data_IF_924045526322
#
_entry.id   IF_924045526322
#
_cell.length_a   1.000
_cell.length_b   1.000
_cell.length_c   1.000
_cell.angle_alpha   90.00
_cell.angle_beta   90.00
_cell.angle_gamma   90.00
#
_symmetry.space_group_name_H-M   'P 1'
#
loop_
_entity.id
_entity.type
_entity.pdbx_description
1 polymer ?
#
# COMPACT_ATOMS: atom_id res chain seq x y z
N UNK A 1 16.63 5.71 -28.60
CA UNK A 1 16.50 5.57 -27.07
C UNK A 1 16.74 6.72 -26.26
N UNK A 2 17.56 8.20 -26.92
CA UNK A 2 17.24 8.98 -25.79
C UNK A 2 15.98 10.39 -26.82
N UNK A 3 15.97 9.81 -28.02
CA UNK A 3 15.23 10.72 -28.51
C UNK A 3 13.27 10.43 -28.29
N UNK A 4 13.44 8.84 -27.60
CA UNK A 4 11.80 8.58 -27.63
C UNK A 4 11.32 9.16 -25.84
N UNK A 5 12.27 9.11 -25.31
CA UNK A 5 12.01 9.32 -23.79
C UNK A 5 12.03 11.16 -23.84
N UNK A 6 12.66 11.93 -24.59
CA UNK A 6 12.12 13.16 -25.04
C UNK A 6 11.04 13.53 -25.07
N UNK A 7 10.18 12.81 -26.04
CA UNK A 7 8.73 12.99 -26.42
C UNK A 7 7.62 12.91 -25.30
N UNK A 8 7.79 11.76 -24.70
CA UNK A 8 6.71 11.68 -23.22
C UNK A 8 7.44 12.77 -22.51
N UNK A 9 8.64 13.28 -22.61
CA UNK A 9 8.63 14.49 -21.23
C UNK A 9 7.93 15.68 -21.58
N UNK A 10 7.92 16.07 -23.15
CA UNK A 10 7.46 17.34 -23.59
C UNK A 10 5.45 17.30 -23.36
N UNK A 11 4.76 15.86 -24.26
CA UNK A 11 3.56 15.13 -23.77
C UNK A 11 3.25 15.63 -22.15
N UNK A 12 3.76 15.25 -21.42
CA UNK A 12 3.73 15.68 -19.90
C UNK A 12 3.34 17.08 -19.65
N UNK A 13 4.37 18.13 -19.75
CA UNK A 13 4.57 19.48 -19.49
C UNK A 13 3.45 20.25 -20.77
N UNK A 14 3.17 19.62 -21.55
CA UNK A 14 1.83 20.17 -22.01
C UNK A 14 0.18 19.75 -21.45
N UNK A 15 0.60 18.54 -20.81
CA UNK A 15 -0.66 18.03 -20.07
C UNK A 15 -0.43 18.93 -18.52
N UNK A 16 0.29 19.50 -18.34
CA UNK A 16 0.46 19.99 -17.47
C UNK A 16 -0.46 21.40 -17.22
N UNK A 17 -0.03 22.32 -18.64
CA UNK A 17 0.00 23.36 -18.99
C UNK A 17 -1.76 23.78 -18.99
N UNK A 18 -2.55 22.61 -19.01
CA UNK A 18 -3.97 22.30 -18.77
C UNK A 18 -4.63 22.51 -17.46
N UNK A 19 -3.60 21.95 -16.63
CA UNK A 19 -4.05 22.41 -14.70
C UNK A 19 -3.01 22.33 -13.79
N UNK A 20 -2.61 23.27 -14.52
CA UNK A 20 -1.23 23.56 -13.48
C UNK A 20 -1.83 24.56 -12.51
N UNK A 21 -1.12 24.91 -11.81
CA UNK A 21 -0.95 25.69 -10.49
C UNK A 21 -1.01 27.17 -10.60
N UNK A 22 -0.92 27.50 -12.02
CA UNK A 22 -0.89 28.97 -12.77
C UNK A 22 0.78 29.17 -12.17
N UNK A 23 1.31 28.47 -11.53
CA UNK A 23 3.02 28.92 -10.95
C UNK A 23 3.51 27.85 -11.35
N UNK A 24 4.30 27.95 -13.10
CA UNK A 24 5.36 27.33 -13.81
C UNK A 24 6.40 27.01 -12.89
N UNK A 25 7.06 27.71 -12.03
CA UNK A 25 8.31 27.58 -11.28
C UNK A 25 7.83 26.40 -10.30
N UNK A 26 6.52 26.45 -9.34
CA UNK A 26 6.11 25.43 -8.65
C UNK A 26 6.22 24.12 -9.51
N UNK A 27 5.32 24.43 -10.19
CA UNK A 27 5.10 22.79 -11.35
C UNK A 27 6.54 22.02 -11.41
N UNK A 28 7.59 23.01 -12.11
CA UNK A 28 9.01 22.53 -12.67
C UNK A 28 9.37 22.04 -11.08
N UNK A 29 9.40 22.58 -10.30
CA UNK A 29 10.19 22.65 -8.88
C UNK A 29 9.38 21.04 -8.37
N UNK A 30 8.03 20.58 -8.08
CA UNK A 30 7.71 19.61 -7.57
C UNK A 30 8.04 18.18 -8.48
N UNK A 31 7.45 18.92 -10.11
CA UNK A 31 7.54 17.63 -10.98
C UNK A 31 9.13 17.19 -10.87
N UNK A 32 10.19 18.13 -10.62
CA UNK A 32 11.46 18.03 -10.83
C UNK A 32 12.51 17.13 -9.52
N UNK A 33 11.54 17.69 -8.74
CA UNK A 33 11.91 16.96 -7.47
C UNK A 33 11.40 15.43 -7.17
N UNK A 34 9.55 15.52 -7.41
CA UNK A 34 9.27 14.20 -7.62
C UNK A 34 10.20 12.88 -8.64
N UNK A 35 10.36 13.21 -9.59
CA UNK A 35 11.35 12.59 -10.49
C UNK A 35 13.02 12.29 -9.44
N UNK A 36 12.96 13.14 -9.37
CA UNK A 36 14.61 12.86 -8.54
C UNK A 36 14.61 11.96 -7.90
N UNK A 37 13.69 11.95 -7.18
CA UNK A 37 13.04 11.35 -5.97
C UNK A 37 13.11 9.80 -5.92
N UNK A 38 11.91 10.01 -6.97
CA UNK A 38 11.66 8.86 -7.60
C UNK A 38 12.91 7.27 -7.73
N UNK A 39 12.62 5.95 -6.71
CA UNK A 39 13.33 4.94 -7.03
C UNK A 39 13.60 4.75 -8.41
N UNK A 40 15.20 4.49 -8.80
CA UNK A 40 15.53 3.82 -10.22
C UNK A 40 15.75 2.64 -9.85
N UNK A 41 15.04 1.79 -10.74
CA UNK A 41 15.32 0.02 -10.64
C UNK A 41 16.67 -0.71 -10.94
N UNK A 42 17.29 0.17 -11.87
CA UNK A 42 18.92 0.46 -11.84
C UNK A 42 19.70 0.35 -10.71
N UNK A 43 19.26 0.90 -9.74
CA UNK A 43 20.59 1.23 -8.35
C UNK A 43 20.35 -0.43 -7.82
N UNK A 44 19.21 -0.80 -7.98
CA UNK A 44 19.52 -2.20 -7.39
C UNK A 44 20.03 -3.72 -8.14
N UNK A 45 20.11 -3.19 -9.74
CA UNK A 45 21.40 -4.10 -9.55
C UNK A 45 22.74 -3.50 -9.17
N UNK A 46 23.13 -2.56 -8.69
CA UNK A 46 24.34 -2.03 -8.77
C UNK A 46 24.69 -2.62 -7.50
N UNK A 47 23.66 -2.23 -6.29
CA UNK A 47 23.83 -3.13 -4.93
C UNK A 47 23.45 -4.77 -4.90
N UNK A 48 23.48 -5.65 -5.81
CA UNK A 48 23.10 -6.97 -6.27
C UNK A 48 22.17 -7.80 -5.37
N UNK A 49 20.95 -6.28 -5.41
CA UNK A 49 19.71 -6.59 -4.77
C UNK A 49 19.06 -7.77 -5.50
N UNK A 50 19.22 -7.47 -6.83
CA UNK A 50 18.42 -8.50 -7.89
C UNK A 50 19.40 -8.43 -9.06
N UNK A 51 19.13 -9.93 -10.04
CA UNK A 51 19.68 -9.99 -11.28
C UNK A 51 19.56 -8.85 -12.46
N UNK A 52 20.88 -9.15 -13.32
CA UNK A 52 20.62 -7.43 -14.18
C UNK A 52 19.75 -7.89 -15.33
N UNK A 53 19.67 -9.15 -15.14
CA UNK A 53 18.31 -9.92 -16.48
C UNK A 53 16.76 -9.65 -16.29
N UNK A 54 16.96 -9.95 -14.65
CA UNK A 54 15.35 -10.30 -14.13
C UNK A 54 15.18 -7.86 -14.01
N UNK A 55 15.84 -6.97 -13.70
CA UNK A 55 15.21 -6.01 -13.49
C UNK A 55 15.50 -5.77 -15.08
N UNK A 56 16.44 -5.82 -16.21
CA UNK A 56 15.99 -5.37 -17.15
C UNK A 56 14.85 -5.93 -18.02
N UNK A 57 14.03 -6.95 -17.58
CA UNK A 57 12.85 -7.66 -17.93
C UNK A 57 12.17 -6.74 -17.25
N UNK A 58 12.09 -6.16 -16.09
CA UNK A 58 10.65 -5.48 -15.54
C UNK A 58 10.78 -4.14 -16.05
N UNK A 59 11.92 -3.36 -16.42
CA UNK A 59 11.90 -2.02 -17.13
C UNK A 59 11.42 -2.33 -18.58
N UNK A 60 11.92 -3.14 -19.24
CA UNK A 60 11.47 -3.61 -20.77
C UNK A 60 9.61 -3.61 -20.50
N UNK A 61 8.88 -4.49 -19.60
CA UNK A 61 7.73 -4.53 -19.26
C UNK A 61 6.90 -3.33 -18.93
N UNK A 62 7.61 -2.03 -17.88
CA UNK A 62 7.32 -1.21 -18.00
C UNK A 62 7.15 -0.39 -19.04
N UNK A 63 8.12 -0.32 -20.22
CA UNK A 63 8.54 0.77 -21.01
C UNK A 63 6.89 0.06 -21.92
N UNK A 64 6.87 -1.22 -22.10
CA UNK A 64 5.43 -2.00 -22.85
C UNK A 64 4.27 -1.72 -22.29
N UNK A 65 3.69 -1.22 -20.94
CA UNK A 65 3.05 -0.73 -20.12
C UNK A 65 2.57 0.37 -20.30
N UNK A 66 3.64 1.53 -20.38
CA UNK A 66 3.70 2.85 -20.47
C UNK A 66 3.33 3.53 -21.46
N UNK A 67 3.38 3.09 -22.38
CA UNK A 67 2.75 3.11 -24.07
C UNK A 67 1.08 3.21 -23.70
N UNK A 68 0.89 2.61 -22.99
CA UNK A 68 -0.81 2.51 -23.07
C UNK A 68 -1.49 3.05 -21.91
N UNK A 69 -0.46 3.61 -20.88
CA UNK A 69 -0.52 4.32 -19.45
C UNK A 69 -0.64 5.57 -19.85
N UNK A 70 0.44 6.42 -20.49
CA UNK A 70 0.30 7.72 -20.49
C UNK A 70 -0.84 8.46 -21.05
N UNK A 71 -1.47 7.78 -22.28
CA UNK A 71 -2.38 7.92 -22.67
C UNK A 71 -4.10 8.46 -21.58
N UNK A 72 -3.84 8.38 -20.69
CA UNK A 72 -4.64 7.70 -19.57
C UNK A 72 -4.20 8.87 -18.50
N UNK A 73 -3.12 9.09 -18.05
CA UNK A 73 -2.99 9.92 -16.51
C UNK A 73 -2.90 11.37 -16.93
N UNK A 74 -3.86 12.27 -16.21
CA UNK A 74 -3.66 13.78 -16.37
C UNK A 74 -3.06 14.20 -15.63
N UNK A 75 -2.46 15.88 -15.92
CA UNK A 75 -1.43 16.38 -14.61
C UNK A 75 -2.24 16.44 -13.01
N UNK A 76 -3.40 16.30 -13.12
CA UNK A 76 -4.20 16.30 -11.73
C UNK A 76 -3.81 15.54 -10.80
N UNK A 77 -3.51 14.52 -11.71
CA UNK A 77 -3.14 12.90 -10.66
C UNK A 77 -1.35 13.18 -10.21
N UNK A 78 -0.56 13.74 -10.92
CA UNK A 78 0.58 14.59 -10.67
C UNK A 78 0.87 14.91 -9.30
N UNK A 79 -0.26 16.37 -9.56
CA UNK A 79 -0.60 17.38 -8.51
C UNK A 79 -1.09 16.78 -6.88
N UNK A 80 -1.60 15.68 -7.31
CA UNK A 80 -2.41 15.16 -6.32
C UNK A 80 -1.47 14.36 -5.61
N UNK A 81 -0.96 13.26 -6.27
CA UNK A 81 0.45 12.67 -5.70
C UNK A 81 1.31 13.79 -5.24
N UNK A 82 1.42 14.11 -5.19
CA UNK A 82 3.08 15.69 -4.77
C UNK A 82 1.79 15.92 -3.31
N UNK A 83 0.46 16.52 -3.12
CA UNK A 83 -0.05 16.93 -2.14
C UNK A 83 -0.49 16.17 -1.04
N UNK A 84 -0.43 14.77 -1.45
CA UNK A 84 -0.73 13.40 -0.56
C UNK A 84 0.79 13.09 0.33
N UNK A 85 1.35 13.16 -0.40
CA UNK A 85 3.31 12.78 -0.18
C UNK A 85 3.29 14.03 0.73
N UNK A 86 3.83 15.75 0.31
CA UNK A 86 4.01 16.65 1.29
C UNK A 86 3.04 16.59 2.80
N UNK A 87 1.91 16.29 2.56
CA UNK A 87 1.13 16.16 3.05
C UNK A 87 1.36 15.74 4.53
N UNK A 88 1.68 14.44 3.94
CA UNK A 88 2.56 12.80 5.17
C UNK A 88 3.98 13.90 5.55
N UNK A 89 4.64 13.78 4.49
CA UNK A 89 5.70 13.83 4.84
C UNK A 89 6.47 15.50 5.46
N UNK A 90 5.85 16.21 5.00
CA UNK A 90 6.32 17.54 5.40
C UNK A 90 4.81 18.66 6.62
N UNK A 91 3.88 17.85 6.89
CA UNK A 91 2.87 18.19 7.64
C UNK A 91 2.35 17.13 8.36
N UNK A 92 3.05 15.76 8.59
CA UNK A 92 2.71 15.08 9.68
C UNK A 92 1.04 14.34 9.48
N UNK A 93 0.60 14.51 8.46
CA UNK A 93 -1.03 14.04 8.01
C UNK A 93 -1.21 12.48 8.76
N UNK A 94 -0.12 11.73 8.50
CA UNK A 94 -0.46 10.42 8.79
C UNK A 94 0.31 10.53 10.34
N UNK A 95 0.36 11.26 11.34
CA UNK A 95 1.48 11.46 12.43
C UNK A 95 2.64 11.62 12.02
N UNK A 96 3.74 12.52 13.21
CA UNK A 96 4.99 12.48 12.83
C UNK A 96 5.81 10.99 12.95
N UNK A 97 5.21 10.11 13.00
CA UNK A 97 6.14 8.74 12.69
C UNK A 97 6.01 8.25 11.82
N UNK A 98 5.35 8.82 10.39
CA UNK A 98 5.11 8.32 9.69
C UNK A 98 5.76 9.16 8.48
N UNK A 99 6.88 8.27 7.63
CA UNK A 99 7.59 8.88 6.13
C UNK A 99 7.01 8.43 4.84
N UNK A 100 7.67 9.08 4.01
CA UNK A 100 6.75 8.64 2.76
C UNK A 100 7.86 8.30 1.49
N UNK A 101 8.19 6.85 1.21
CA UNK A 101 8.96 6.27 0.41
C UNK A 101 8.61 6.64 -0.99
N UNK A 102 9.32 7.32 -2.10
CA UNK A 102 8.97 7.30 -3.73
C UNK A 102 9.01 5.66 -4.10
N UNK A 103 7.91 4.90 -4.62
CA UNK A 103 8.44 3.57 -5.37
C UNK A 103 9.04 3.65 -6.39
N UNK A 104 9.25 2.83 -7.03
CA UNK A 104 9.81 2.18 -8.39
C UNK A 104 8.67 3.00 -9.40
N UNK A 105 8.96 3.29 -10.62
CA UNK A 105 8.58 2.78 -11.99
C UNK A 105 7.49 1.47 -11.85
N UNK A 106 8.50 0.45 -12.26
CA UNK A 106 8.03 -1.03 -12.15
C UNK A 106 6.83 -1.04 -10.89
N UNK A 107 6.87 -0.78 -9.73
CA UNK A 107 5.77 -0.65 -8.49
C UNK A 107 4.58 0.34 -8.40
N UNK A 108 5.26 1.67 -9.27
CA UNK A 108 3.39 2.10 -9.75
C UNK A 108 3.14 1.19 -10.69
N UNK A 109 3.60 1.17 -12.29
CA UNK A 109 2.83 0.65 -13.45
C UNK A 109 2.62 -0.86 -13.32
N UNK A 110 3.08 -1.65 -12.31
CA UNK A 110 2.90 -3.31 -12.31
C UNK A 110 2.26 -3.17 -11.45
N UNK A 111 2.42 -2.80 -10.14
CA UNK A 111 1.86 -3.19 -9.05
C UNK A 111 0.59 -2.05 -8.16
N UNK A 112 1.03 -0.90 -8.77
CA UNK A 112 -0.24 -0.19 -8.20
C UNK A 112 -0.18 0.62 -7.22
N UNK A 113 1.23 0.59 -6.99
CA UNK A 113 1.74 1.65 -5.88
C UNK A 113 2.24 2.35 -5.89
N UNK A 114 1.83 3.87 -5.48
CA UNK A 114 2.23 5.37 -5.83
C UNK A 114 3.34 5.49 -4.74
N UNK A 115 2.72 5.63 -3.76
CA UNK A 115 3.55 5.60 -2.67
C UNK A 115 3.38 4.72 -1.62
N UNK A 116 4.51 4.52 -0.89
CA UNK A 116 5.09 3.29 0.53
C UNK A 116 4.98 4.40 1.46
N UNK A 117 4.04 4.17 2.59
CA UNK A 117 4.29 4.88 3.91
C UNK A 117 5.49 4.07 4.71
N UNK A 118 5.86 4.79 5.06
CA UNK A 118 6.93 3.55 6.20
C UNK A 118 6.19 4.45 7.85
N UNK A 119 5.45 3.98 8.99
CA UNK A 119 5.65 4.36 10.36
C UNK A 119 6.79 3.43 11.29
N UNK A 120 7.46 4.34 11.99
CA UNK A 120 8.18 3.50 13.07
C UNK A 120 7.69 3.51 14.35
N UNK A 121 7.28 3.07 14.66
CA UNK A 121 6.71 3.28 16.43
C UNK A 121 7.89 3.87 17.56
N UNK A 122 7.84 3.89 18.90
CA UNK A 122 8.29 4.20 19.67
C UNK A 122 9.63 3.64 20.22
N UNK A 123 9.31 2.16 20.03
CA UNK A 123 10.77 0.51 19.64
C UNK A 123 11.50 0.60 18.72
N UNK A 124 10.79 1.30 17.45
CA UNK A 124 11.66 0.89 16.46
C UNK A 124 10.57 0.22 15.12
N UNK A 125 9.78 -0.41 15.62
CA UNK A 125 8.88 -1.41 14.78
C UNK A 125 8.63 -0.46 13.73
N UNK A 126 8.76 -1.51 12.77
CA UNK A 126 8.27 -1.07 11.43
C UNK A 126 6.97 -1.52 10.77
N UNK A 127 6.00 -0.73 10.15
CA UNK A 127 4.51 -0.95 9.37
C UNK A 127 5.04 -0.61 8.11
N UNK A 128 4.04 -0.64 7.02
CA UNK A 128 4.14 -0.17 5.70
C UNK A 128 2.58 -0.27 5.29
N UNK A 129 2.63 0.95 4.48
CA UNK A 129 1.40 0.90 4.16
C UNK A 129 1.24 1.48 2.38
N UNK A 130 1.06 0.67 1.58
CA UNK A 130 0.95 0.57 -0.04
C UNK A 130 -0.40 2.48 0.01
N UNK A 131 0.16 3.40 -0.95
CA UNK A 131 -0.66 4.32 -1.57
C UNK A 131 -0.99 4.27 -2.99
N UNK A 132 -1.79 3.89 -3.12
CA UNK A 132 -2.52 4.47 -5.08
C UNK A 132 -3.26 5.62 -4.83
N UNK A 133 -2.64 6.55 -5.59
CA UNK A 133 -3.16 8.27 -5.66
C UNK A 133 -4.19 8.01 -7.01
N UNK A 134 -5.13 8.35 -7.39
CA UNK A 134 -5.84 8.69 -8.61
C UNK A 134 -6.61 10.06 -8.90
N UNK A 135 -6.26 10.90 -9.10
CA UNK A 135 -7.59 12.22 -9.74
C UNK A 135 -8.33 11.65 -10.81
N UNK A 136 -9.49 11.62 -10.85
CA UNK A 136 -10.64 11.57 -11.63
C UNK A 136 -11.99 12.06 -11.52
N UNK A 137 -12.51 12.42 -12.22
CA UNK A 137 -13.88 13.02 -11.90
C UNK A 137 -14.74 11.87 -12.24
N UNK A 138 -14.63 10.50 -12.73
CA UNK A 138 -15.20 9.87 -13.67
C UNK A 138 -14.90 8.46 -11.56
N UNK A 139 -16.12 8.58 -10.56
CA UNK A 139 -16.03 7.65 -9.82
C UNK A 139 -16.20 6.29 -10.07
N UNK A 140 -16.39 5.45 -11.08
CA UNK A 140 -15.79 4.18 -11.24
C UNK A 140 -14.33 4.04 -11.70
N UNK A 141 -13.94 4.59 -11.93
CA UNK A 141 -12.30 4.46 -12.13
C UNK A 141 -11.87 4.11 -10.72
N UNK A 142 -11.85 5.14 -9.80
CA UNK A 142 -11.88 4.96 -8.20
C UNK A 142 -12.14 3.14 -7.73
N UNK A 143 -13.72 2.84 -7.88
CA UNK A 143 -14.47 2.21 -7.51
C UNK A 143 -13.59 0.66 -8.05
N UNK A 144 -13.30 0.39 -9.43
CA UNK A 144 -12.62 -0.53 -10.19
C UNK A 144 -11.22 -0.78 -9.34
N UNK A 145 -10.65 0.43 -8.92
CA UNK A 145 -8.83 0.12 -8.10
C UNK A 145 -9.90 -0.45 -6.52
N UNK A 146 -10.66 0.12 -5.79
CA UNK A 146 -10.86 -0.48 -4.90
C UNK A 146 -11.36 -1.84 -4.64
N UNK A 147 -12.21 -1.80 -5.72
CA UNK A 147 -12.44 -3.61 -6.06
C UNK A 147 -11.79 -4.39 -6.02
N UNK A 148 -10.89 -4.28 -7.20
CA UNK A 148 -9.57 -4.72 -6.98
C UNK A 148 -8.63 -4.89 -5.79
N UNK A 149 -8.21 -4.12 -5.19
CA UNK A 149 -7.50 -4.38 -4.16
C UNK A 149 -8.62 -5.14 -2.76
N UNK A 150 -9.46 -5.84 -3.06
CA UNK A 150 -10.44 -6.26 -1.95
C UNK A 150 -10.26 -7.81 -2.39
N UNK A 151 -10.83 -7.95 -3.84
CA UNK A 151 -10.69 -9.29 -4.91
C UNK A 151 -9.30 -9.56 -4.49
N UNK A 152 -7.64 -8.82 -4.42
CA UNK A 152 -6.59 -9.43 -4.39
C UNK A 152 -6.48 -10.05 -2.97
N UNK A 153 -7.24 -9.44 -1.74
CA UNK A 153 -7.13 -9.65 -0.05
C UNK A 153 -8.02 -10.75 -0.10
N UNK A 154 -9.10 -10.72 -0.80
CA UNK A 154 -10.27 -12.08 -0.38
C UNK A 154 -9.04 -13.36 -1.14
N UNK A 155 -8.27 -13.39 -1.96
CA UNK A 155 -7.14 -13.98 -2.93
C UNK A 155 -6.24 -14.25 -2.13
N UNK A 156 -5.84 -13.84 -0.93
CA UNK A 156 -4.79 -13.89 -0.06
C UNK A 156 -3.49 -12.80 -0.81
N UNK A 157 -3.59 -11.95 -1.15
CA UNK A 157 -2.46 -11.66 -1.65
C UNK A 157 -2.60 -9.74 -1.49
N UNK A 158 -1.34 -9.13 -0.61
CA UNK A 158 -0.95 -7.95 -0.32
C UNK A 158 -0.75 -7.25 -1.89
N UNK A 159 -0.84 -6.05 -1.75
CA UNK A 159 -0.02 -5.48 -2.64
C UNK A 159 1.64 -5.31 -2.64
N UNK A 160 2.14 -5.53 -4.00
CA UNK A 160 3.47 -5.80 -3.80
C UNK A 160 4.50 -4.70 -3.99
N UNK A 161 5.19 -4.42 -3.67
CA UNK A 161 6.68 -3.70 -3.45
C UNK A 161 8.19 -4.12 -3.91
N UNK A 162 8.12 -4.27 -5.25
CA UNK A 162 9.31 -5.54 -5.10
C UNK A 162 10.89 -4.22 -5.24
N UNK A 163 10.28 -3.13 -5.50
CA UNK A 163 12.00 -1.94 -5.84
C UNK A 163 11.47 -1.61 -4.29
N UNK A 164 11.88 -1.52 -3.44
CA UNK A 164 12.22 -0.63 -2.29
C UNK A 164 13.56 -1.10 -1.48
N UNK A 165 14.61 0.34 -0.82
CA UNK A 165 15.22 -0.01 0.04
C UNK A 165 14.97 0.54 1.37
N UNK A 166 14.62 -0.11 2.47
CA UNK A 166 14.10 0.31 3.66
C UNK A 166 15.74 1.23 4.76
N UNK A 167 15.40 1.30 5.72
CA UNK A 167 16.36 2.11 5.96
C UNK A 167 16.94 1.33 6.46
N UNK A 168 18.55 1.82 6.80
CA UNK A 168 19.62 1.59 7.82
C UNK A 168 18.92 0.58 9.03
N UNK A 169 19.67 -0.60 8.56
CA UNK A 169 19.37 -1.29 10.10
C UNK A 169 17.96 -2.10 10.20
N UNK A 170 16.90 -1.95 9.37
CA UNK A 170 15.67 -2.73 8.92
C UNK A 170 16.26 -4.19 8.58
N UNK A 171 15.81 -4.96 8.72
CA UNK A 171 15.76 -6.58 8.09
C UNK A 171 15.21 -6.42 6.77
N UNK A 172 15.82 -6.74 5.73
CA UNK A 172 15.18 -7.08 4.46
C UNK A 172 15.16 -8.69 4.43
N UNK A 173 13.86 -9.39 4.61
CA UNK A 173 14.19 -10.90 3.70
C UNK A 173 14.56 -10.58 2.73
N UNK A 174 15.69 -12.49 2.75
CA UNK A 174 16.12 -12.47 1.84
C UNK A 174 15.87 -13.64 1.11
N UNK A 175 15.11 -13.62 -0.24
CA UNK A 175 14.88 -15.33 -0.72
C UNK A 175 15.82 -15.93 -1.77
N UNK A 176 16.95 -16.77 -1.30
CA UNK A 176 18.13 -17.05 -1.99
C UNK A 176 18.74 -16.38 -2.61
N UNK A 177 18.97 -15.23 -1.54
CA UNK A 177 20.00 -14.24 -1.47
C UNK A 177 19.87 -12.99 -2.40
N UNK A 178 18.37 -13.19 -2.51
CA UNK A 178 17.89 -12.00 -3.43
C UNK A 178 17.41 -11.41 -2.52
N UNK A 179 16.87 -9.74 -2.20
CA UNK A 179 15.59 -9.11 -1.54
C UNK A 179 14.94 -9.62 -2.13
N UNK A 180 13.50 -10.19 -1.02
CA UNK A 180 11.91 -10.08 -1.37
C UNK A 180 11.66 -8.88 -1.62
N UNK A 181 11.05 -8.21 -2.24
CA UNK A 181 9.85 -7.35 -1.96
C UNK A 181 9.35 -7.47 -0.89
N UNK A 182 8.28 -6.48 -0.55
CA UNK A 182 7.48 -6.49 0.75
C UNK A 182 5.97 -6.37 -0.23
N UNK A 183 5.10 -7.13 0.72
CA UNK A 183 3.46 -7.13 0.72
C UNK A 183 2.52 -6.66 1.55
N UNK A 184 2.42 -5.51 1.29
CA UNK A 184 1.79 -4.44 2.47
C UNK A 184 0.06 -4.15 2.22
N UNK A 185 -0.46 -3.99 2.94
CA UNK A 185 -2.01 -3.29 2.98
C UNK A 185 -1.64 -2.08 1.59
N UNK A 186 -2.90 -1.54 0.78
CA UNK A 186 -3.28 -0.93 0.00
C UNK A 186 -4.11 -0.15 0.26
N UNK A 187 -3.96 1.36 0.51
CA UNK A 187 -5.33 2.40 0.36
C UNK A 187 -5.06 3.01 -1.07
N UNK A 188 -6.74 3.53 -1.47
CA UNK A 188 -6.70 3.92 -2.61
C UNK A 188 -7.49 5.16 -2.45
N UNK A 189 -6.20 6.51 -2.66
CA UNK A 189 -6.71 7.81 -2.53
C UNK A 189 -7.44 8.35 -3.77
N UNK A 190 -8.51 9.23 -3.89
CA UNK A 190 -9.24 9.64 -4.76
C UNK A 190 -9.66 10.96 -4.75
N UNK A 191 -9.07 11.88 -5.68
CA UNK A 191 -9.98 13.30 -5.68
C UNK A 191 -10.32 13.53 -7.36
N UNK A 192 -11.54 14.49 -7.21
CA UNK A 192 -11.69 14.80 -8.75
C UNK A 192 -10.80 16.33 -8.77
N UNK A 193 -11.10 16.63 -10.20
CA UNK A 193 -10.26 17.79 -10.50
C UNK A 193 -10.10 18.76 -9.92
N UNK A 194 -11.52 18.93 -9.83
CA UNK A 194 -11.49 20.49 -8.76
C UNK A 194 -10.90 20.46 -7.53
N UNK A 195 -11.26 19.81 -6.67
CA UNK A 195 -10.51 19.42 -5.49
C UNK A 195 -9.20 19.59 -4.94
N UNK A 196 -8.65 18.56 -6.30
CA UNK A 196 -7.06 18.65 -6.72
C UNK A 196 -6.59 19.86 -7.39
N UNK A 197 -7.34 20.23 -7.79
CA UNK A 197 -6.71 22.02 -8.05
C UNK A 197 -6.91 22.82 -6.88
N UNK A 198 -7.56 23.19 -5.79
CA UNK A 198 -8.02 23.38 -4.80
C UNK A 198 -6.94 23.22 -4.27
N UNK A 199 -6.47 22.11 -4.04
CA UNK A 199 -5.39 21.13 -3.09
C UNK A 199 -3.71 21.96 -3.58
N UNK A 200 -3.89 21.43 -4.68
CA UNK A 200 -2.65 22.18 -5.47
C UNK A 200 -1.99 24.35 -4.96
N UNK A 201 -3.04 24.60 -5.44
CA UNK A 201 -3.35 25.84 -5.25
C UNK A 201 -2.99 26.43 -4.23
N UNK A 202 -3.75 25.47 -3.20
CA UNK A 202 -3.23 26.10 -1.94
C UNK A 202 -1.65 25.55 -1.20
N UNK A 203 -1.05 25.04 -1.83
CA UNK A 203 0.57 23.90 -1.54
C UNK A 203 1.19 25.31 -2.14
N UNK A 204 0.70 25.73 -3.62
CA UNK A 204 1.54 26.92 -4.44
C UNK A 204 1.53 28.37 -3.64
N UNK A 205 0.73 28.45 -3.14
CA UNK A 205 0.42 29.53 -2.49
C UNK A 205 1.11 29.82 -1.04
N UNK A 206 1.07 28.71 -0.61
CA UNK A 206 1.82 28.52 0.93
C UNK A 206 3.47 28.72 0.57
N UNK A 207 3.68 27.84 -0.36
CA UNK A 207 5.29 27.98 -1.22
C UNK A 207 5.52 28.91 -1.45
N UNK A 208 4.75 29.83 -1.88
CA UNK A 208 5.15 31.69 -2.34
C UNK A 208 5.25 32.16 -1.24
N UNK A 209 4.96 32.15 -0.25
CA UNK A 209 4.99 32.87 0.95
C UNK A 209 5.89 32.38 1.83
N UNK A 210 7.03 31.81 1.73
CA UNK A 210 8.15 31.59 2.24
C UNK A 210 8.26 30.63 3.22
N UNK A 211 7.03 30.13 3.69
CA UNK A 211 6.71 29.89 5.21
C UNK A 211 6.08 27.94 4.92
N UNK A 212 6.80 27.27 6.17
CA UNK A 212 5.35 26.20 6.08
C UNK A 212 4.34 26.60 7.23
N UNK A 213 3.46 27.38 6.77
CA UNK A 213 2.30 27.98 7.31
C UNK A 213 1.67 26.14 7.62
N UNK A 214 0.76 26.35 8.62
CA UNK A 214 -0.23 24.85 8.94
C UNK A 214 -1.34 24.53 7.55
N UNK A 215 -0.74 23.56 7.59
CA UNK A 215 -1.15 22.68 5.74
C UNK A 215 -2.48 22.06 6.60
N UNK A 216 -1.82 21.14 7.84
CA UNK A 216 -2.17 20.13 8.45
C UNK A 216 -3.52 20.62 9.32
N UNK A 217 -3.93 21.65 8.69
CA UNK A 217 -6.02 21.66 8.54
C UNK A 217 -6.33 21.75 7.78
N UNK A 218 -6.26 21.00 6.70
CA UNK A 218 -6.73 21.22 5.45
C UNK A 218 -7.93 20.37 5.33
N UNK A 219 -9.48 20.84 4.92
CA UNK A 219 -10.58 19.94 5.03
C UNK A 219 -10.52 18.77 4.03
N UNK A 220 -9.64 18.75 3.12
CA UNK A 220 -9.26 17.64 2.51
C UNK A 220 -8.04 16.54 2.51
N UNK A 221 -7.62 16.76 3.94
CA UNK A 221 -6.29 15.77 4.74
C UNK A 221 -7.77 15.54 5.31
N UNK A 222 -8.33 15.85 5.98
CA UNK A 222 -9.49 14.73 6.98
C UNK A 222 -10.51 13.89 5.98
N UNK A 223 -10.71 14.17 5.12
CA UNK A 223 -11.11 13.64 3.77
C UNK A 223 -10.65 12.41 3.78
N UNK A 224 -9.39 12.69 3.02
CA UNK A 224 -8.00 11.43 3.12
C UNK A 224 -7.98 10.45 3.62
N UNK A 225 -8.11 11.45 5.10
CA UNK A 225 -7.39 9.88 5.84
C UNK A 225 -8.51 9.08 6.58
N UNK A 226 -10.06 9.68 6.55
CA UNK A 226 -11.14 9.04 6.72
C UNK A 226 -11.00 7.92 5.83
N UNK A 227 -10.67 7.99 4.55
CA UNK A 227 -10.55 7.51 3.40
C UNK A 227 -9.92 6.27 3.38
N UNK A 228 -8.86 6.60 4.09
CA UNK A 228 -7.71 5.46 3.88
C UNK A 228 -8.11 4.67 5.33
N UNK A 229 -8.26 5.34 6.55
CA UNK A 229 -8.73 4.53 7.58
C UNK A 229 -9.98 3.51 7.03
N UNK A 230 -10.94 3.97 6.32
CA UNK A 230 -12.51 3.44 6.66
C UNK A 230 -11.88 2.32 5.17
N UNK A 231 -11.34 2.18 4.14
CA UNK A 231 -10.70 0.98 3.53
C UNK A 231 -9.76 0.24 4.27
N UNK A 232 -9.11 0.81 4.88
CA UNK A 232 -8.27 -0.81 6.10
C UNK A 232 -9.35 -1.29 6.89
N UNK A 233 -10.16 -0.54 7.41
CA UNK A 233 -11.41 -1.38 8.15
C UNK A 233 -11.53 -2.36 7.63
N UNK A 234 -12.58 -2.04 6.35
CA UNK A 234 -13.35 -2.92 5.63
C UNK A 234 -12.30 -4.00 4.74
N UNK A 235 -10.64 -3.99 4.38
CA UNK A 235 -10.53 -4.80 4.12
C UNK A 235 -9.84 -5.57 5.72
N UNK A 236 -9.76 -5.27 7.08
CA UNK A 236 -9.32 -5.65 7.76
C UNK A 236 -10.69 -6.98 7.98
N UNK A 237 -12.30 -6.44 8.24
CA UNK A 237 -13.12 -7.36 8.04
C UNK A 237 -13.14 -8.36 6.97
N UNK A 238 -12.79 -8.24 5.72
CA UNK A 238 -13.06 -8.90 4.58
C UNK A 238 -11.80 -10.32 4.83
N UNK A 239 -11.06 -9.86 5.35
CA UNK A 239 -9.67 -10.44 5.78
C UNK A 239 -10.22 -11.59 6.52
N UNK A 240 -10.45 -11.15 7.81
CA UNK A 240 -11.44 -11.55 9.13
C UNK A 240 -11.99 -12.57 8.71
N UNK A 241 -13.35 -12.53 7.49
CA UNK A 241 -14.24 -13.59 6.97
C UNK A 241 -14.23 -14.05 6.10
N UNK A 242 -12.94 -14.09 5.52
CA UNK A 242 -12.09 -14.84 4.38
C UNK A 242 -11.41 -16.11 5.26
N UNK A 243 -10.64 -15.48 6.39
CA UNK A 243 -10.17 -16.74 7.65
C UNK A 243 -10.86 -18.14 8.05
N UNK A 244 -12.37 -17.49 8.25
CA UNK A 244 -13.77 -17.87 9.33
C UNK A 244 -14.08 -18.65 8.26
N UNK A 245 -13.81 -18.72 6.77
CA UNK A 245 -14.85 -19.65 5.68
C UNK A 245 -13.80 -20.72 5.32
N UNK A 246 -12.25 -20.46 5.22
CA UNK A 246 -11.47 -20.89 4.98
C UNK A 246 -11.22 -22.36 5.75
N UNK A 247 -11.23 -21.66 7.13
CA UNK A 247 -10.78 -22.90 8.34
C UNK A 247 -11.79 -23.22 8.93
N UNK A 248 -13.21 -23.01 9.05
CA UNK A 248 -14.24 -23.83 9.14
C UNK A 248 -14.30 -23.52 11.44
N UNK A 249 -13.36 -22.63 11.84
CA UNK A 249 -13.53 -22.32 13.07
C UNK A 249 -14.61 -20.78 12.74
N UNK A 250 -15.82 -21.14 13.52
CA UNK A 250 -16.94 -19.82 14.05
C UNK A 250 -15.73 -18.18 14.81
N UNK A 251 -14.89 -17.63 14.12
CA UNK A 251 -14.42 -16.28 14.70
C UNK A 251 -15.74 -16.30 15.11
N UNK A 252 -15.09 -15.48 17.13
CA UNK A 252 -16.79 -14.83 17.67
C UNK A 252 -17.84 -14.18 16.40
N UNK A 253 -18.84 -13.77 16.34
CA UNK A 253 -19.59 -13.36 15.65
C UNK A 253 -19.39 -11.51 16.17
N UNK A 254 -18.77 -11.47 17.69
CA UNK A 254 -17.83 -10.10 17.82
C UNK A 254 -17.04 -9.45 16.82
N UNK A 255 -16.40 -10.25 16.35
CA UNK A 255 -15.48 -9.91 15.26
C UNK A 255 -16.15 -9.46 13.94
N UNK A 256 -16.85 -9.86 13.61
CA UNK A 256 -18.18 -9.54 12.00
C UNK A 256 -18.75 -8.47 12.80
N UNK A 257 -18.92 -7.41 12.76
CA UNK A 257 -19.41 -6.65 13.35
C UNK A 257 -20.13 -5.40 12.20
N UNK A 258 -21.25 -5.24 12.20
CA UNK A 258 -22.12 -4.61 11.03
C UNK A 258 -21.97 -3.03 11.66
N UNK A 259 -21.81 -2.39 12.68
CA UNK A 259 -21.80 -1.18 12.72
C UNK A 259 -20.17 -0.67 13.38
N UNK A 260 -19.23 -0.14 12.81
CA UNK A 260 -18.12 0.10 13.53
C UNK A 260 -17.94 1.21 14.51
N UNK A 261 -19.38 1.96 15.10
CA UNK A 261 -19.80 2.38 15.79
C UNK A 261 -19.59 1.89 17.13
N UNK A 262 -19.75 0.58 17.75
CA UNK A 262 -19.83 -0.20 18.55
C UNK A 262 -19.00 -1.24 18.79
N UNK A 263 -17.80 -0.70 18.37
CA UNK A 263 -16.96 -1.80 18.81
C UNK A 263 -16.24 -1.68 20.28
N UNK A 264 -17.26 -1.59 21.10
CA UNK A 264 -16.66 -2.18 22.85
C UNK A 264 -16.03 -3.54 23.25
N UNK A 265 -16.26 -4.61 22.76
CA UNK A 265 -16.31 -5.37 23.50
C UNK A 265 -14.46 -5.93 22.59
N UNK A 266 -13.88 -6.45 24.06
CA UNK A 266 -12.82 -7.41 24.01
C UNK A 266 -12.70 -8.37 23.27
N UNK A 267 -11.76 -8.47 22.08
CA UNK A 267 -12.03 -9.67 20.98
C UNK A 267 -10.95 -10.78 21.45
N UNK A 268 -11.44 -11.37 22.18
CA UNK A 268 -10.82 -12.92 22.70
C UNK A 268 -10.17 -13.62 21.74
N UNK A 269 -8.91 -13.22 20.77
CA UNK A 269 -7.85 -14.16 20.38
C UNK A 269 -7.70 -15.85 20.53
N UNK A 270 -7.39 -15.64 21.90
CA UNK A 270 -6.43 -16.55 22.09
C UNK A 270 -7.85 -18.03 22.19
N UNK A 271 -9.13 -17.47 21.82
CA UNK A 271 -10.06 -18.99 21.24
C UNK A 271 -9.92 -19.20 20.12
N UNK A 272 -9.41 -17.92 19.25
CA UNK A 272 -9.52 -19.07 17.60
C UNK A 272 -8.69 -20.10 17.22
N UNK A 273 -7.69 -20.81 17.90
CA UNK A 273 -6.89 -21.66 17.82
C UNK A 273 -6.05 -21.79 16.74
N UNK A 274 -6.56 -20.39 15.82
CA UNK A 274 -5.78 -20.76 14.74
C UNK A 274 -4.39 -20.07 14.81
N UNK A 275 -3.99 -19.08 15.71
CA UNK A 275 -2.62 -18.64 15.70
C UNK A 275 -1.90 -19.30 16.74
N UNK A 276 -0.66 -19.03 16.20
CA UNK A 276 0.46 -19.27 17.57
C UNK A 276 0.18 -18.59 18.68
N UNK A 277 0.58 -18.44 20.10
CA UNK A 277 0.28 -17.82 21.04
C UNK A 277 0.68 -16.64 21.18
N UNK A 278 2.23 -16.14 20.15
CA UNK A 278 2.97 -14.79 19.58
C UNK A 278 1.73 -13.95 18.71
N UNK A 279 1.28 -14.77 17.85
CA UNK A 279 0.45 -13.77 16.95
C UNK A 279 -0.85 -13.11 17.89
N UNK A 280 -1.35 -14.26 17.90
CA UNK A 280 -2.82 -13.99 18.59
C UNK A 280 -2.40 -12.97 20.16
N UNK A 281 -2.13 -12.62 20.65
CA UNK A 281 -0.98 -11.82 21.82
C UNK A 281 -0.87 -10.74 20.72
N UNK A 282 -0.28 -10.53 19.73
CA UNK A 282 -0.09 -9.30 18.78
C UNK A 282 -1.26 -8.77 18.43
N UNK A 283 -1.99 -9.52 17.73
CA UNK A 283 -3.45 -9.36 16.94
C UNK A 283 -4.44 -8.53 18.46
N UNK A 284 -4.35 -9.01 19.81
CA UNK A 284 -5.19 -8.87 20.78
C UNK A 284 -4.21 -7.27 21.42
N UNK A 285 -2.94 -7.22 21.39
CA UNK A 285 -2.19 -6.04 21.43
C UNK A 285 -3.16 -4.83 20.40
N UNK A 286 -3.15 -5.11 19.20
CA UNK A 286 -3.37 -3.74 18.55
C UNK A 286 -4.86 -3.58 18.54
N UNK A 287 -5.09 -4.65 18.80
CA UNK A 287 -7.10 -4.64 18.91
C UNK A 287 -7.28 -3.56 20.06
N UNK A 288 -6.90 -3.86 21.11
CA UNK A 288 -7.17 -3.30 22.27
C UNK A 288 -6.33 -2.47 22.10
N UNK A 289 -4.75 -1.67 21.68
CA UNK A 289 -4.86 -0.23 21.53
C UNK A 289 -5.74 0.46 20.63
N UNK A 290 -5.82 -0.08 19.53
CA UNK A 290 -6.98 0.34 18.49
C UNK A 290 -8.14 1.16 19.39
N UNK A 291 -8.83 0.21 20.54
CA UNK A 291 -9.96 0.48 21.01
C UNK A 291 -9.73 1.28 22.21
N UNK A 292 -8.39 1.45 22.91
CA UNK A 292 -8.49 2.46 23.55
C UNK A 292 -8.53 4.25 23.00
N UNK A 293 -8.35 3.78 21.60
CA UNK A 293 -7.78 5.19 20.93
C UNK A 293 -8.90 5.67 20.21
N UNK A 294 -10.18 4.92 19.91
CA UNK A 294 -11.24 5.48 19.51
C UNK A 294 -11.93 5.97 19.95
N UNK A 295 -12.05 5.97 21.35
CA UNK A 295 -12.74 7.07 22.20
C UNK A 295 -11.99 8.15 22.42
N UNK A 296 -11.19 8.42 22.27
CA UNK A 296 -10.57 9.64 22.82
C UNK A 296 -10.43 10.95 21.74
N UNK A 297 -9.68 10.97 20.24
CA UNK A 297 -9.49 11.73 19.54
C UNK A 297 -9.80 11.92 18.39
N UNK A 298 -10.72 12.31 17.43
CA UNK A 298 -11.00 12.78 15.84
C UNK A 298 -9.58 12.83 15.11
N UNK A 299 -8.27 13.00 15.74
CA UNK A 299 -7.33 13.73 15.47
C UNK A 299 -6.14 12.51 14.94
N UNK A 300 -6.42 11.55 15.22
CA UNK A 300 -5.60 10.09 15.50
C UNK A 300 -5.20 9.79 14.16
N UNK A 301 -5.49 9.62 13.17
CA UNK A 301 -6.09 9.19 11.87
C UNK A 301 -4.49 8.42 11.65
N UNK A 302 -3.41 8.77 11.76
CA UNK A 302 -2.29 8.57 11.61
C UNK A 302 -1.77 6.64 12.46
N UNK A 303 -2.11 7.04 13.98
CA UNK A 303 -2.23 5.62 14.77
C UNK A 303 -3.26 4.88 14.47
N UNK A 304 -4.05 5.29 14.18
CA UNK A 304 -5.31 3.89 13.76
C UNK A 304 -5.09 3.67 12.56
N UNK A 305 -4.37 4.33 11.38
CA UNK A 305 -3.99 3.65 10.12
C UNK A 305 -3.09 2.31 9.89
N UNK A 306 -1.69 3.21 11.18
CA UNK A 306 -0.89 2.53 11.35
C UNK A 306 -1.61 0.86 11.89
N UNK A 307 -2.33 1.11 12.82
CA UNK A 307 -2.27 -0.50 13.57
C UNK A 307 -3.03 -1.21 12.82
N UNK A 308 -4.06 -0.82 11.99
CA UNK A 308 -4.96 -1.23 10.81
C UNK A 308 -4.12 -1.67 9.92
N UNK A 309 -3.09 -1.29 9.76
CA UNK A 309 -2.21 -1.61 8.84
C UNK A 309 -1.15 -3.23 8.96
N UNK A 310 -0.82 -2.70 10.30
CA UNK A 310 -0.08 -4.05 11.28
C UNK A 310 -0.91 -5.16 11.22
N UNK A 311 -2.55 -4.88 11.15
CA UNK A 311 -3.12 -5.91 11.68
C UNK A 311 -3.36 -6.75 10.36
N UNK A 312 -3.41 -5.92 9.24
CA UNK A 312 -3.76 -6.84 7.57
C UNK A 312 -2.22 -7.70 7.27
N UNK A 313 -1.34 -6.92 7.97
CA UNK A 313 -0.09 -7.50 7.74
C UNK A 313 -0.30 -9.04 8.54
N UNK A 314 -0.60 -8.79 9.42
CA UNK A 314 -0.52 -10.25 10.26
C UNK A 314 -1.38 -11.20 10.23
N UNK A 315 -2.72 -11.09 9.35
CA UNK A 315 -3.30 -12.29 9.09
C UNK A 315 -3.44 -12.29 7.84
N UNK A 316 -2.44 -11.81 6.84
CA UNK A 316 -1.99 -11.89 5.97
C UNK A 316 -0.64 -13.44 5.88
N UNK A 317 0.07 -12.68 6.61
CA UNK A 317 1.41 -13.92 7.30
C UNK A 317 0.44 -15.00 7.37
N UNK A 318 0.07 -15.32 8.59
CA UNK A 318 -1.10 -16.43 8.82
C UNK A 318 -1.85 -17.25 7.92
N UNK A 319 -2.04 -16.44 6.76
CA UNK A 319 -3.07 -16.93 5.68
C UNK A 319 -2.07 -18.05 4.63
N UNK A 320 -0.39 -17.18 4.83
CA UNK A 320 0.43 -17.91 3.58
C UNK A 320 1.26 -18.93 4.41
N UNK A 321 1.58 -18.70 6.07
CA UNK A 321 2.36 -19.98 6.81
C UNK A 321 1.21 -21.29 6.54
N UNK A 322 -0.12 -21.20 6.91
CA UNK A 322 -1.18 -22.40 6.31
C UNK A 322 -1.32 -22.65 5.56
N UNK A 323 -1.20 -21.68 4.42
CA UNK A 323 -1.35 -22.39 2.62
C UNK A 323 -0.32 -22.69 2.37
N UNK A 324 0.77 -22.44 2.57
CA UNK A 324 1.82 -23.71 2.12
C UNK A 324 2.04 -24.67 2.95
N UNK A 325 1.34 -24.94 4.04
CA UNK A 325 1.24 -26.47 4.86
C UNK A 325 0.29 -27.21 3.87
N UNK A 326 -0.90 -26.78 4.10
CA UNK A 326 -1.65 -27.30 2.92
C UNK A 326 -1.78 -27.97 1.51
N UNK A 327 -0.82 -27.08 1.45
CA UNK A 327 -0.34 -27.75 -0.02
C UNK A 327 0.40 -28.55 -0.22
N UNK A 328 1.35 -28.47 0.79
CA UNK A 328 2.55 -29.31 1.44
C UNK A 328 2.17 -30.94 1.56
N UNK A 329 1.16 -30.82 2.22
CA UNK A 329 0.39 -31.77 2.55
C UNK A 329 -0.33 -33.04 1.40
N UNK A 330 -1.24 -31.99 0.85
CA UNK A 330 -1.77 -32.46 -0.31
C UNK A 330 -0.84 -33.18 -1.06
N UNK A 331 0.32 -32.49 -1.48
CA UNK A 331 1.00 -32.93 -2.68
C UNK A 331 1.84 -34.67 -1.89
N UNK A 332 1.89 -34.82 -0.43
CA UNK A 332 2.32 -35.63 0.43
C UNK A 332 1.95 -37.00 0.45
N UNK A 333 0.43 -36.54 0.21
CA UNK A 333 -1.06 -37.60 0.33
C UNK A 333 -0.97 -38.14 -0.87
N UNK A 334 -0.92 -37.43 -2.13
CA UNK A 334 -0.68 -37.73 -3.38
C UNK A 334 0.26 -38.75 -3.58
N UNK A 335 1.17 -38.17 -3.51
CA UNK A 335 2.77 -39.00 -3.34
C UNK A 335 2.48 -40.57 -2.91
N UNK A 336 2.10 -40.66 -1.73
CA UNK A 336 1.79 -41.51 -0.72
C UNK A 336 0.87 -42.29 -1.26
N UNK A 337 -0.50 -41.97 -2.34
CA UNK A 337 -1.71 -43.07 -3.32
C UNK A 337 -0.78 -43.26 -4.13
N UNK A 338 0.11 -42.41 -5.16
CA UNK A 338 1.05 -43.27 -6.34
C UNK A 338 1.72 -44.30 -5.88
N UNK A 339 2.63 -44.37 -4.40
CA UNK A 339 3.10 -45.38 -3.91
C UNK A 339 2.56 -47.00 -3.21
N UNK A 340 0.74 -46.98 -3.29
CA UNK A 340 -0.44 -47.54 -2.99
C UNK A 340 -0.93 -48.20 -4.18
N UNK A 341 -0.49 -48.01 -5.39
CA UNK A 341 -0.95 -47.92 -6.65
C UNK A 341 -0.32 -48.69 -7.23
N UNK A 342 1.16 -49.42 -7.26
CA UNK A 342 1.98 -50.31 -7.90
C UNK A 342 1.00 -51.35 -7.74
N UNK A 343 0.43 -52.57 -9.26
CA UNK A 343 -0.49 -53.54 -9.71
C UNK A 343 0.79 -54.47 -8.90
N UNK A 344 0.54 -55.76 -8.01
CA UNK A 344 1.29 -56.59 -8.21
C UNK A 344 1.16 -57.42 -9.57
N UNK A 345 2.17 -57.11 -10.34
CA UNK A 345 1.90 -58.31 -11.53
C UNK A 345 2.09 -59.56 -10.88
N UNK A 346 1.02 -60.99 -11.11
CA UNK A 346 1.49 -61.91 -10.89
C UNK A 346 1.81 -62.59 -12.01
N UNK A 347 3.27 -63.21 -11.36
CA UNK A 347 3.56 -64.01 -11.82
C UNK A 347 4.61 -64.85 -10.65
#
# INVERSE_FOLDING_TARGET
MRGEYLRTERQMLEVIDKESSGNETFDEEIIGGWRKSRLKEKNFILNDDYPADEVRTDMEECESLEKNYFEREGAGATGLHFGVMEGIELYDWLGPNASVIFTSKYDDIKNGVDLLVQFTDENGEITYLAIDVTANDDPTKLTQKLQRSIEDLKRGKLSKVKYFAPPKGAETFKIEGKKAGINVPRAVIGANTENTQKMIGKFAAVYKQGGRKNLGNYELQHALMEEIEAQLLYQLQTAIETLDKKFGQQLPAELICKDLKEWETNIDIENLGLLSDEQAQELNKIVSDYQKEIGIVPDNYGKNIKLLARALGVINSIRNEKGASSETSAHQNDATFRKLSRPRTAA
#
